data_IF_103544220853
#
_entry.id   IF_103544220853
#
_cell.length_a   1.000
_cell.length_b   1.000
_cell.length_c   1.000
_cell.angle_alpha   90.00
_cell.angle_beta   90.00
_cell.angle_gamma   90.00
#
_symmetry.space_group_name_H-M   'P 1'
#
loop_
_entity.id
_entity.type
_entity.pdbx_description
1 polymer ?
#
# COMPACT_ATOMS: atom_id res chain seq x y z
N UNK A 1 10.85 -9.38 -7.01
CA UNK A 1 9.42 -9.01 -5.98
C UNK A 1 8.80 -9.55 -5.96
N UNK A 2 8.26 -10.10 -4.83
CA UNK A 2 6.62 -10.58 -5.19
C UNK A 2 5.42 -9.60 -5.15
N UNK A 3 4.64 -9.80 -6.20
CA UNK A 3 3.37 -9.24 -6.48
C UNK A 3 2.52 -9.45 -4.80
N UNK A 4 2.28 -8.49 -4.77
CA UNK A 4 1.39 -8.35 -3.45
C UNK A 4 -0.21 -9.10 -3.89
N UNK A 5 -0.81 -9.77 -3.42
CA UNK A 5 -2.05 -10.12 -3.51
C UNK A 5 -2.94 -8.77 -2.69
N UNK A 6 -3.84 -8.13 -3.95
CA UNK A 6 -4.68 -7.07 -3.96
C UNK A 6 -5.19 -7.00 -2.34
N UNK A 7 -5.22 -6.00 -1.79
CA UNK A 7 -5.84 -5.70 -0.24
C UNK A 7 -6.52 -4.50 -0.20
N UNK A 8 -7.75 -4.29 0.73
CA UNK A 8 -8.22 -3.20 1.08
C UNK A 8 -7.67 -2.32 2.24
N UNK A 9 -7.71 -1.41 2.49
CA UNK A 9 -6.76 -0.59 3.10
C UNK A 9 -7.38 0.90 3.25
N UNK A 10 -7.22 1.27 4.41
CA UNK A 10 -7.61 3.06 4.44
C UNK A 10 -7.04 3.68 5.56
N UNK A 11 -6.93 4.67 5.56
CA UNK A 11 -6.26 5.91 6.96
C UNK A 11 -6.90 5.56 7.88
N UNK A 12 -6.11 5.74 9.06
CA UNK A 12 -6.60 5.61 10.37
C UNK A 12 -7.50 7.08 11.08
N UNK A 13 -9.29 6.33 10.86
CA UNK A 13 -10.26 7.41 11.16
C UNK A 13 -11.00 7.54 10.44
N UNK A 14 -10.20 7.31 8.80
CA UNK A 14 -11.88 7.44 7.22
C UNK A 14 -12.61 5.82 7.40
N UNK A 15 -13.82 6.49 7.19
CA UNK A 15 -14.51 5.30 6.90
C UNK A 15 -14.58 4.36 5.74
N UNK A 16 -14.22 5.20 4.71
CA UNK A 16 -13.93 4.44 3.59
C UNK A 16 -13.03 3.30 3.79
N UNK A 17 -12.77 2.20 3.22
CA UNK A 17 -11.86 1.69 2.50
C UNK A 17 -11.68 1.54 0.92
N UNK A 18 -10.36 1.76 0.78
CA UNK A 18 -9.69 1.88 -0.70
C UNK A 18 -9.17 0.63 -1.11
N UNK A 19 -9.69 -0.31 -2.55
CA UNK A 19 -8.62 -1.04 -2.56
C UNK A 19 -7.32 -0.94 -3.20
N UNK A 20 -6.23 -1.98 -3.33
CA UNK A 20 -5.25 -1.41 -4.00
C UNK A 20 -3.99 -2.39 -3.63
N UNK A 21 -2.60 -2.35 -4.31
CA UNK A 21 -1.93 -3.70 -4.64
C UNK A 21 -0.62 -2.99 -3.39
N UNK A 22 -0.57 -3.81 -2.74
CA UNK A 22 0.62 -3.24 -1.70
C UNK A 22 1.84 -4.04 -2.60
N UNK A 23 3.23 -3.06 -2.12
CA UNK A 23 4.13 -3.61 -2.55
C UNK A 23 5.20 -2.92 -1.48
N UNK A 24 5.72 -3.70 -1.08
CA UNK A 24 6.97 -3.47 0.00
C UNK A 24 7.96 -3.13 -0.53
N UNK A 25 8.13 -1.31 -0.26
CA UNK A 25 9.69 -0.61 -0.34
C UNK A 25 10.62 -1.07 0.64
N UNK A 26 11.62 -1.62 0.20
CA UNK A 26 12.71 -2.27 1.16
C UNK A 26 13.90 -0.87 0.84
N UNK A 27 13.11 0.09 2.18
CA UNK A 27 13.77 1.23 2.36
C UNK A 27 14.20 0.94 3.60
N UNK A 28 14.03 0.14 4.64
CA UNK A 28 13.99 0.17 6.28
C UNK A 28 13.31 0.67 7.01
N UNK A 29 12.20 1.82 6.15
CA UNK A 29 11.44 2.27 7.34
C UNK A 29 10.03 1.61 7.32
N UNK A 30 9.65 0.40 6.96
CA UNK A 30 8.31 -0.32 6.43
C UNK A 30 7.30 0.36 5.87
N UNK A 31 7.73 1.13 4.78
CA UNK A 31 6.90 1.79 3.81
C UNK A 31 6.44 1.09 2.64
N UNK A 32 4.82 1.09 2.68
CA UNK A 32 3.91 -0.27 1.88
C UNK A 32 3.88 1.13 0.66
N UNK A 33 3.65 1.17 -0.83
CA UNK A 33 3.42 1.36 -1.90
C UNK A 33 1.63 0.61 -1.52
N UNK A 34 0.84 1.59 -2.21
CA UNK A 34 -0.36 0.90 -2.59
C UNK A 34 -0.74 1.46 -4.34
N UNK A 35 -0.40 0.60 -5.17
CA UNK A 35 -0.55 0.65 -6.43
C UNK A 35 -1.93 0.88 -6.63
N UNK A 36 -2.48 1.24 -7.67
CA UNK A 36 -4.06 1.22 -8.37
C UNK A 36 -3.96 -0.30 -8.88
N UNK A 37 -2.72 -1.00 -9.62
CA UNK A 37 -2.77 -1.86 -10.32
C UNK A 37 -1.85 -3.03 -9.84
N UNK A 38 -1.81 -4.13 -9.94
CA UNK A 38 -0.54 -5.43 -9.71
C UNK A 38 0.36 -4.92 -10.50
N UNK A 39 1.54 -4.93 -9.93
CA UNK A 39 2.82 -4.35 -10.05
C UNK A 39 3.22 -2.73 -10.66
N UNK A 40 1.93 -2.13 -9.56
CA UNK A 40 2.76 -0.35 -9.97
C UNK A 40 3.39 -0.28 -9.04
N UNK A 41 4.69 -0.53 -9.50
CA UNK A 41 6.07 -0.12 -8.61
C UNK A 41 6.65 1.54 -8.36
N UNK A 42 6.11 2.21 -9.59
CA UNK A 42 6.13 3.51 -9.41
C UNK A 42 5.28 4.95 -8.90
N UNK A 43 4.34 4.83 -9.77
CA UNK A 43 3.00 5.79 -9.19
C UNK A 43 2.48 5.66 -8.21
N UNK A 44 2.37 4.61 -7.50
CA UNK A 44 1.40 4.03 -6.03
C UNK A 44 1.50 5.14 -5.19
N UNK A 45 0.32 5.50 -4.28
CA UNK A 45 0.95 6.44 -3.25
C UNK A 45 1.46 5.82 -1.96
N UNK A 46 2.65 6.51 -1.43
CA UNK A 46 3.23 5.66 -0.58
C UNK A 46 2.89 5.84 0.60
N UNK A 47 2.61 4.99 1.68
CA UNK A 47 1.92 4.69 3.49
C UNK A 47 3.28 4.05 4.37
N UNK A 48 3.21 4.69 5.46
CA UNK A 48 3.96 4.08 6.20
C UNK A 48 2.74 2.51 6.96
N UNK A 49 3.48 1.48 7.13
CA UNK A 49 2.76 0.62 7.85
C UNK A 49 1.58 1.02 9.12
N UNK A 50 2.62 2.39 9.49
CA UNK A 50 1.47 2.70 11.18
C UNK A 50 0.83 3.65 10.71
N UNK A 51 -0.15 3.83 9.52
CA UNK A 51 -1.22 5.09 9.15
C UNK A 51 -2.25 4.12 8.74
N UNK A 52 -1.53 2.87 8.45
CA UNK A 52 -2.32 1.49 8.20
C UNK A 52 -3.57 1.13 8.69
N UNK A 53 -5.00 0.27 8.65
CA UNK A 53 -5.47 -0.36 9.59
C UNK A 53 -6.82 -1.29 8.57
#
# INVERSE_FOLDING_TARGET
>A
MKMGVGCYWRFKGEKAYRYGWPTQIHDGKGLVRMGAWNGDYVWGLLLTQKILR
#
